data_IF_371248702529
#
_entry.id   IF_371248702529
#
_cell.length_a   1.000
_cell.length_b   1.000
_cell.length_c   1.000
_cell.angle_alpha   90.00
_cell.angle_beta   90.00
_cell.angle_gamma   90.00
#
_symmetry.space_group_name_H-M   'P 1'
#
loop_
_entity.id
_entity.type
_entity.pdbx_description
1 polymer ?
#
# COMPACT_ATOMS: atom_id res chain seq x y z
N UNK A 1 8.95 -21.70 -9.71
CA UNK A 1 9.08 -20.56 -10.62
C UNK A 1 10.50 -19.82 -10.71
N UNK A 2 11.30 -19.40 -9.79
CA UNK A 2 12.76 -18.20 -9.88
C UNK A 2 13.62 -19.70 -9.62
N UNK A 3 13.33 -20.41 -8.45
CA UNK A 3 14.40 -20.98 -8.14
C UNK A 3 14.31 -22.61 -9.44
N UNK A 4 13.04 -22.69 -10.18
CA UNK A 4 13.00 -23.92 -10.94
C UNK A 4 13.30 -23.59 -12.29
N UNK A 5 14.18 -21.81 -12.58
CA UNK A 5 14.62 -21.68 -13.40
C UNK A 5 13.59 -20.95 -14.72
N UNK A 6 12.59 -21.51 -14.03
CA UNK A 6 11.10 -21.02 -15.13
C UNK A 6 10.83 -19.73 -15.40
N UNK A 7 11.91 -19.08 -15.20
CA UNK A 7 11.71 -17.63 -15.48
C UNK A 7 13.35 -17.11 -15.86
N UNK A 8 13.43 -16.58 -16.87
CA UNK A 8 15.15 -16.16 -17.37
C UNK A 8 15.61 -14.84 -16.06
N UNK A 9 16.61 -14.91 -15.82
CA UNK A 9 17.59 -14.13 -14.73
C UNK A 9 17.35 -12.96 -14.94
N UNK A 10 17.44 -12.75 -16.33
CA UNK A 10 16.88 -11.21 -17.05
C UNK A 10 15.75 -10.84 -16.77
N UNK A 11 14.70 -11.20 -16.58
CA UNK A 11 13.23 -11.59 -16.41
C UNK A 11 12.26 -11.64 -14.69
N UNK A 12 13.95 -12.47 -13.85
CA UNK A 12 13.49 -11.80 -12.47
C UNK A 12 12.59 -10.85 -11.99
N UNK A 13 11.40 -10.43 -12.36
CA UNK A 13 10.75 -9.92 -11.31
C UNK A 13 9.24 -10.31 -11.18
N UNK A 14 8.34 -9.90 -10.21
CA UNK A 14 7.03 -9.61 -10.47
C UNK A 14 6.13 -8.56 -10.02
N UNK A 15 5.11 -8.25 -10.50
CA UNK A 15 4.13 -7.15 -9.98
C UNK A 15 3.05 -7.57 -9.60
N UNK A 16 2.37 -6.42 -8.72
CA UNK A 16 1.15 -6.57 -7.97
C UNK A 16 -0.15 -5.26 -8.32
N UNK A 17 -0.79 -5.47 -9.52
CA UNK A 17 -2.37 -4.59 -9.44
C UNK A 17 -2.78 -5.24 -8.45
N UNK A 18 -3.72 -4.49 -7.78
CA UNK A 18 -4.44 -4.42 -6.65
C UNK A 18 -5.71 -3.63 -7.22
N UNK A 19 -6.87 -4.01 -7.72
CA UNK A 19 -8.31 -3.17 -7.81
C UNK A 19 -9.09 -3.09 -6.59
N UNK A 20 -10.08 -2.46 -6.72
CA UNK A 20 -10.90 -1.64 -5.57
C UNK A 20 -12.24 -2.35 -5.88
N UNK A 21 -12.65 -3.11 -4.95
CA UNK A 21 -14.43 -3.25 -5.63
C UNK A 21 -15.25 -2.08 -5.71
N UNK A 22 -15.06 -1.18 -4.98
CA UNK A 22 -15.40 0.11 -5.21
C UNK A 22 -15.33 0.84 -6.88
N UNK A 23 -14.40 0.57 -7.27
CA UNK A 23 -14.44 1.33 -8.45
C UNK A 23 -15.44 1.23 -9.65
N UNK A 24 -15.62 2.46 -9.59
CA UNK A 24 -17.44 2.89 -10.16
C UNK A 24 -17.70 1.98 -11.98
N UNK A 25 -16.59 2.41 -12.26
CA UNK A 25 -16.10 1.84 -13.87
C UNK A 25 -15.89 0.25 -14.32
N UNK A 26 -15.61 -0.38 -12.81
CA UNK A 26 -14.92 -1.72 -13.28
C UNK A 26 -15.94 -2.73 -13.48
N UNK A 27 -15.71 -3.50 -14.48
CA UNK A 27 -17.13 -4.90 -14.92
C UNK A 27 -17.13 -5.49 -14.02
N UNK A 28 -15.65 -5.92 -13.58
CA UNK A 28 -15.20 -7.00 -12.77
C UNK A 28 -14.77 -6.17 -11.34
N UNK A 29 -15.31 -6.45 -10.56
CA UNK A 29 -15.03 -5.51 -9.03
C UNK A 29 -14.09 -5.81 -8.60
N UNK A 30 -12.82 -5.44 -8.67
CA UNK A 30 -11.74 -5.78 -7.77
C UNK A 30 -11.04 -6.68 -9.00
N UNK A 31 -10.54 -6.14 -10.09
CA UNK A 31 -9.59 -6.73 -11.24
C UNK A 31 -8.46 -6.69 -10.66
N UNK A 32 -7.72 -7.57 -9.86
CA UNK A 32 -6.57 -7.67 -9.37
C UNK A 32 -5.58 -8.67 -10.00
N UNK A 33 -4.30 -8.66 -10.17
CA UNK A 33 -3.59 -9.81 -11.02
C UNK A 33 -2.32 -9.22 -10.38
N UNK A 34 -1.41 -11.01 -10.32
CA UNK A 34 0.36 -10.40 -10.27
C UNK A 34 0.78 -10.72 -11.89
N UNK A 35 1.92 -10.40 -12.23
CA UNK A 35 2.27 -11.22 -13.20
C UNK A 35 4.02 -11.23 -13.08
N UNK A 36 4.57 -12.16 -13.45
CA UNK A 36 6.06 -12.75 -13.00
C UNK A 36 6.64 -12.58 -14.55
N UNK A 37 8.06 -12.15 -14.26
CA UNK A 37 9.03 -12.01 -15.12
C UNK A 37 8.54 -11.34 -16.40
N UNK A 38 7.66 -10.37 -16.32
CA UNK A 38 7.55 -9.08 -17.16
C UNK A 38 6.37 -8.17 -16.24
N UNK A 39 6.70 -6.96 -16.60
CA UNK A 39 5.98 -5.90 -16.90
C UNK A 39 4.78 -5.64 -17.91
N UNK A 40 3.14 -5.34 -17.20
CA UNK A 40 2.27 -5.21 -17.80
C UNK A 40 2.44 -3.75 -18.30
N UNK A 41 2.84 -3.13 -20.02
CA UNK A 41 2.96 -2.32 -19.84
C UNK A 41 1.61 -1.39 -20.46
N UNK A 42 0.36 -1.66 -20.08
CA UNK A 42 -0.51 -1.62 -20.82
C UNK A 42 -1.21 -0.60 -19.39
N UNK A 43 -1.18 -1.37 -18.37
CA UNK A 43 -0.74 -0.40 -16.70
C UNK A 43 0.03 0.65 -16.82
N UNK A 44 1.50 0.26 -17.04
CA UNK A 44 2.15 1.56 -17.54
C UNK A 44 1.24 2.63 -18.09
N UNK A 45 1.34 2.31 -19.18
CA UNK A 45 0.98 3.35 -20.52
C UNK A 45 -0.23 3.73 -19.58
N UNK A 46 -1.46 3.51 -19.21
CA UNK A 46 -2.42 3.67 -18.54
C UNK A 46 -2.50 4.85 -17.81
N UNK A 47 -1.38 4.86 -16.95
CA UNK A 47 -1.09 5.58 -16.02
C UNK A 47 -0.60 6.92 -16.22
N UNK A 48 -0.22 7.28 -17.47
CA UNK A 48 0.54 8.24 -17.88
C UNK A 48 2.25 8.63 -17.33
N UNK A 49 2.63 7.61 -16.49
CA UNK A 49 3.44 8.09 -16.09
C UNK A 49 5.19 6.95 -16.10
N UNK A 50 6.14 7.14 -16.01
CA UNK A 50 7.11 6.36 -15.40
C UNK A 50 7.46 5.71 -14.67
N UNK A 51 7.67 3.94 -14.00
CA UNK A 51 7.96 3.50 -13.19
C UNK A 51 9.05 4.23 -12.39
N UNK A 52 8.46 4.55 -11.23
CA UNK A 52 9.97 5.35 -10.19
C UNK A 52 9.98 4.10 -9.50
N UNK A 53 11.71 4.09 -9.19
CA UNK A 53 12.18 2.95 -8.30
C UNK A 53 12.84 3.78 -7.26
N UNK A 54 12.73 3.08 -6.13
CA UNK A 54 13.28 3.26 -5.01
C UNK A 54 14.29 2.12 -4.94
N UNK A 55 15.77 2.18 -4.19
CA UNK A 55 16.57 0.98 -3.39
C UNK A 55 15.75 0.85 -2.17
N UNK A 56 15.96 -1.14 -2.10
CA UNK A 56 15.56 -2.05 -0.93
C UNK A 56 16.68 -2.76 -0.16
N UNK A 57 16.46 -2.66 0.68
CA UNK A 57 17.17 -3.22 1.46
C UNK A 57 16.18 -4.48 2.31
N UNK A 58 17.07 -5.65 2.13
CA UNK A 58 16.55 -6.87 2.45
C UNK A 58 17.57 -7.73 3.39
N UNK A 59 18.23 -6.89 4.36
CA UNK A 59 19.17 -7.40 5.16
C UNK A 59 18.38 -8.39 6.08
N UNK A 60 17.17 -7.36 6.62
CA UNK A 60 16.03 -8.07 7.56
C UNK A 60 15.12 -9.28 7.44
N UNK A 61 14.91 -9.75 5.80
CA UNK A 61 14.63 -10.55 5.33
C UNK A 61 13.32 -9.91 4.57
N UNK A 62 13.21 -8.83 4.79
CA UNK A 62 11.61 -7.37 4.36
C UNK A 62 12.49 -6.87 3.00
N UNK A 63 11.67 -6.68 1.98
CA UNK A 63 11.91 -5.58 1.13
C UNK A 63 11.81 -4.04 1.63
N UNK A 64 12.36 -3.70 2.25
CA UNK A 64 12.76 -2.40 3.29
C UNK A 64 12.93 -1.18 2.09
N UNK A 65 12.39 -0.34 2.52
CA UNK A 65 12.42 1.14 1.63
C UNK A 65 12.00 2.18 2.52
N UNK A 66 13.43 3.10 2.14
CA UNK A 66 12.94 4.79 2.70
C UNK A 66 11.62 5.00 2.50
N UNK A 67 10.81 5.95 3.76
CA UNK A 67 8.89 6.09 3.64
C UNK A 67 9.48 7.28 4.27
N UNK A 68 10.08 8.61 4.23
CA UNK A 68 10.60 9.85 4.96
C UNK A 68 9.48 10.32 5.18
N UNK A 69 8.73 10.88 4.50
CA UNK A 69 7.63 11.60 4.36
C UNK A 69 6.22 11.02 4.21
N UNK A 70 5.31 11.50 4.56
CA UNK A 70 4.01 11.73 4.72
C UNK A 70 3.15 13.25 4.14
N UNK A 71 2.04 13.23 3.35
CA UNK A 71 1.49 14.41 3.66
C UNK A 71 0.26 14.22 3.73
N UNK A 72 -0.37 15.10 4.56
CA UNK A 72 -2.27 15.52 4.90
C UNK A 72 -2.59 16.66 4.43
N UNK A 73 -3.65 16.64 3.11
CA UNK A 73 -4.14 18.09 2.60
C UNK A 73 -2.69 18.61 2.05
N UNK A 74 -1.57 18.26 1.50
CA UNK A 74 -0.40 18.94 1.10
C UNK A 74 0.28 19.84 2.35
N UNK A 75 -0.09 18.92 3.61
CA UNK A 75 0.93 19.54 4.52
C UNK A 75 1.96 18.43 4.51
N UNK A 76 3.00 18.41 4.99
CA UNK A 76 4.12 17.56 5.42
C UNK A 76 4.31 16.68 6.82
N UNK A 77 4.51 15.78 6.97
CA UNK A 77 4.77 15.50 8.12
C UNK A 77 5.86 14.71 7.86
N UNK A 78 6.99 15.06 8.36
CA UNK A 78 8.46 14.42 8.70
C UNK A 78 9.03 13.58 9.74
N UNK A 79 9.06 12.25 9.08
CA UNK A 79 8.85 10.68 8.92
C UNK A 79 10.80 10.70 9.02
N UNK A 80 11.57 11.30 9.52
CA UNK A 80 13.14 11.23 9.06
C UNK A 80 13.90 9.84 9.56
N UNK A 81 14.22 9.12 8.73
CA UNK A 81 14.73 8.09 9.11
C UNK A 81 14.06 6.86 9.15
N UNK A 82 12.38 6.93 8.90
CA UNK A 82 11.56 5.78 8.54
C UNK A 82 11.58 5.62 7.60
N UNK A 83 11.23 3.67 7.23
CA UNK A 83 11.35 2.99 6.36
C UNK A 83 9.87 2.36 6.24
N UNK A 84 9.48 1.66 5.19
CA UNK A 84 8.15 1.31 5.09
C UNK A 84 8.67 -0.14 4.55
N UNK A 85 7.82 -1.49 4.16
CA UNK A 85 7.49 -2.74 3.59
C UNK A 85 6.39 -2.59 2.61
N UNK A 86 6.20 -3.06 1.43
CA UNK A 86 5.36 -3.35 0.66
C UNK A 86 4.88 -4.60 1.13
N UNK A 87 3.46 -4.82 1.15
CA UNK A 87 3.11 -6.23 1.94
C UNK A 87 1.45 -6.54 1.51
N UNK A 88 1.56 -7.20 0.57
CA UNK A 88 0.62 -7.92 -0.06
C UNK A 88 -0.48 -8.58 0.53
N UNK A 89 0.13 -9.17 1.75
CA UNK A 89 -0.45 -9.91 2.94
C UNK A 89 -1.25 -9.16 4.14
N UNK A 90 -0.72 -8.06 3.74
CA UNK A 90 -1.18 -7.14 4.76
C UNK A 90 -2.57 -5.49 4.71
N UNK A 91 -3.90 -6.48 5.00
CA UNK A 91 -4.82 -5.29 4.49
C UNK A 91 -4.84 -3.84 4.88
N UNK A 92 -4.80 -3.73 6.04
CA UNK A 92 -4.25 -1.98 5.98
C UNK A 92 -3.17 -1.57 5.94
N UNK A 93 -2.88 -0.20 5.83
CA UNK A 93 -1.26 0.37 6.07
C UNK A 93 -0.74 0.89 7.42
N UNK A 94 -0.19 0.45 8.14
CA UNK A 94 -0.10 0.34 9.65
C UNK A 94 1.91 1.31 9.36
N UNK A 95 1.32 2.77 10.05
CA UNK A 95 2.25 3.51 9.79
C UNK A 95 2.59 4.66 11.06
N UNK A 96 3.35 5.09 11.57
CA UNK A 96 3.72 5.80 12.47
C UNK A 96 2.40 6.69 12.99
N UNK A 97 2.64 6.83 14.36
CA UNK A 97 0.83 7.37 15.12
C UNK A 97 1.00 8.56 14.61
N UNK A 98 1.67 9.99 14.86
CA UNK A 98 1.93 11.25 14.33
C UNK A 98 1.74 11.31 12.73
N UNK A 99 1.61 10.42 12.21
CA UNK A 99 0.72 10.36 10.57
C UNK A 99 -0.16 10.32 10.91
N UNK A 100 -1.09 9.06 11.75
CA UNK A 100 -1.97 8.38 11.94
C UNK A 100 -2.81 9.59 12.52
N UNK A 101 -2.27 10.52 13.29
CA UNK A 101 -3.48 11.51 14.11
C UNK A 101 -3.35 12.75 12.93
N UNK A 102 -2.50 13.26 12.60
CA UNK A 102 -2.57 13.92 11.41
C UNK A 102 -3.71 13.87 10.49
N UNK A 103 -3.71 12.19 9.77
CA UNK A 103 -4.20 12.20 8.88
C UNK A 103 -6.16 12.04 9.85
N UNK A 104 -6.03 11.66 10.66
CA UNK A 104 -7.62 11.25 11.62
C UNK A 104 -7.78 12.86 12.20
N UNK A 105 -6.97 13.55 12.36
CA UNK A 105 -7.43 14.85 12.67
C UNK A 105 -8.19 16.15 11.57
N UNK A 106 -7.83 15.71 10.43
CA UNK A 106 -8.34 16.37 9.45
C UNK A 106 -9.75 15.69 8.67
N UNK A 107 -10.22 14.64 9.46
CA UNK A 107 -11.69 13.85 9.39
C UNK A 107 -12.67 14.46 10.05
N UNK A 108 -13.47 15.28 9.52
CA UNK A 108 -14.33 15.74 10.45
C UNK A 108 -15.09 14.37 11.72
N UNK A 109 -15.22 14.43 13.12
CA UNK A 109 -15.63 12.93 14.28
C UNK A 109 -14.71 12.10 14.14
N UNK A 110 -13.33 11.99 13.57
CA UNK A 110 -12.54 10.97 13.32
C UNK A 110 -12.40 10.98 14.86
N UNK A 111 -12.10 9.89 15.37
CA UNK A 111 -11.38 9.54 17.03
C UNK A 111 -10.55 8.18 17.33
N UNK A 112 -9.93 8.24 17.99
CA UNK A 112 -9.26 7.03 18.04
C UNK A 112 -10.49 5.65 19.25
N UNK A 113 -10.52 4.83 18.95
CA UNK A 113 -11.63 4.09 20.25
C UNK A 113 -11.01 2.62 20.50
N UNK A 114 -10.91 2.78 21.85
CA UNK A 114 -10.21 2.00 22.57
C UNK A 114 -10.35 0.71 22.56
N UNK A 115 -11.84 0.43 22.55
CA UNK A 115 -12.26 -0.55 22.18
C UNK A 115 -12.65 -1.66 21.19
N UNK A 116 -12.52 -0.89 19.60
CA UNK A 116 -12.26 -1.45 19.17
C UNK A 116 -10.41 -1.33 18.45
N UNK A 117 -9.66 -0.74 19.17
CA UNK A 117 -8.06 -0.72 19.53
C UNK A 117 -7.87 -0.07 17.98
N UNK A 118 -8.07 1.24 17.66
CA UNK A 118 -7.81 1.69 16.09
C UNK A 118 -8.58 3.20 16.15
N UNK A 119 -8.11 3.78 14.98
CA UNK A 119 -8.97 5.16 14.46
C UNK A 119 -10.44 4.44 14.06
N UNK A 120 -11.17 5.33 13.72
CA UNK A 120 -12.65 5.67 13.21
C UNK A 120 -13.07 6.44 12.80
N UNK A 121 -13.86 6.63 11.56
CA UNK A 121 -14.56 8.30 11.83
C UNK A 121 -16.29 7.91 10.88
N UNK A 122 -16.48 8.83 11.01
CA UNK A 122 -17.99 8.72 10.71
C UNK A 122 -18.67 8.06 9.38
N UNK A 123 -19.55 7.42 9.09
CA UNK A 123 -19.74 6.55 8.05
C UNK A 123 -20.47 7.64 7.02
N UNK A 124 -21.14 8.74 7.22
CA UNK A 124 -21.46 9.28 6.67
C UNK A 124 -20.84 10.61 5.96
N UNK A 125 -19.26 9.99 6.32
CA UNK A 125 -18.30 10.93 6.16
C UNK A 125 -18.38 11.03 4.49
N UNK A 126 -18.42 12.68 3.55
CA UNK A 126 -18.27 12.08 2.59
C UNK A 126 -16.84 12.83 1.72
N UNK A 127 -16.99 12.14 0.82
CA UNK A 127 -15.12 12.29 -0.04
C UNK A 127 -14.97 13.62 0.02
N UNK A 128 -15.92 14.51 -0.18
CA UNK A 128 -15.07 16.29 0.14
C UNK A 128 -14.55 16.09 1.90
N UNK A 129 -15.10 15.68 2.63
CA UNK A 129 -14.56 15.79 4.17
C UNK A 129 -12.89 14.53 4.42
N UNK A 130 -12.52 13.75 3.16
CA UNK A 130 -11.83 13.06 3.38
C UNK A 130 -10.24 14.07 2.94
N UNK A 131 -9.26 13.67 3.82
CA UNK A 131 -8.44 14.26 3.56
C UNK A 131 -7.83 13.55 1.88
N UNK A 132 -6.56 14.22 1.13
CA UNK A 132 -5.63 13.97 0.62
C UNK A 132 -4.63 13.82 1.59
N UNK A 133 -3.97 12.09 1.29
CA UNK A 133 -2.99 11.56 1.87
C UNK A 133 -1.89 11.06 0.70
N UNK A 134 -0.62 11.14 0.92
CA UNK A 134 0.30 10.77 0.38
C UNK A 134 1.15 10.06 1.62
N UNK A 135 2.08 9.48 0.89
CA UNK A 135 3.07 8.49 1.86
C UNK A 135 4.47 8.35 0.40
N UNK A 136 5.49 8.43 1.02
CA UNK A 136 6.48 8.14 0.59
C UNK A 136 6.93 6.86 -0.21
N UNK A 137 7.35 6.60 -0.89
CA UNK A 137 8.25 5.75 -1.46
C UNK A 137 9.47 6.26 -1.96
N UNK A 138 10.98 6.04 -1.10
CA UNK A 138 12.07 6.80 -1.38
C UNK A 138 12.02 8.27 -1.38
N UNK A 139 11.91 8.90 -2.42
CA UNK A 139 11.68 9.98 -2.60
C UNK A 139 10.38 10.98 -3.28
N UNK A 140 9.62 9.87 -3.60
CA UNK A 140 8.44 10.17 -4.36
C UNK A 140 7.13 10.06 -3.37
N UNK A 141 6.14 11.24 -3.77
CA UNK A 141 4.82 10.79 -3.02
C UNK A 141 4.07 10.26 -4.08
N UNK A 142 3.16 8.82 -3.13
CA UNK A 142 1.97 8.34 -3.62
C UNK A 142 1.09 8.57 -3.08
N UNK A 143 -0.51 9.30 -3.72
CA UNK A 143 -1.32 9.37 -3.37
C UNK A 143 -2.28 7.97 -2.92
N UNK A 144 -2.83 8.18 -1.01
CA UNK A 144 -3.91 6.77 -1.42
C UNK A 144 -4.93 7.07 -1.70
N UNK A 145 -5.82 6.29 -1.81
CA UNK A 145 -7.12 6.66 -2.66
C UNK A 145 -8.11 6.43 -1.56
N UNK A 146 -9.12 7.82 -1.99
CA UNK A 146 -9.78 8.61 -0.54
C UNK A 146 -10.60 7.20 -0.17
N UNK A 147 -11.68 6.43 -0.79
CA UNK A 147 -12.51 5.28 -0.13
C UNK A 147 -11.79 4.05 0.44
N UNK A 148 -10.28 4.21 0.23
CA UNK A 148 -9.71 3.02 0.86
C UNK A 148 -9.04 3.39 2.11
N UNK A 149 -9.19 4.81 2.60
CA UNK A 149 -9.07 5.55 3.55
C UNK A 149 -10.32 4.73 4.75
N UNK A 150 -11.45 4.62 4.17
CA UNK A 150 -12.25 3.79 4.89
C UNK A 150 -12.21 2.29 5.00
N UNK A 151 -12.17 1.09 5.78
CA UNK A 151 -12.13 -0.01 5.65
C UNK A 151 -13.33 -1.10 5.57
N UNK A 152 -13.87 -0.80 6.86
CA UNK A 152 -14.93 -1.72 7.36
C UNK A 152 -15.88 -1.09 8.40
N UNK A 153 -17.30 -0.94 8.69
CA UNK A 153 -18.22 -1.34 9.57
C UNK A 153 -16.89 -1.36 10.67
N UNK A 154 -16.85 -0.49 11.68
CA UNK A 154 -16.28 -0.80 13.41
C UNK A 154 -17.88 -0.33 13.87
N UNK A 155 -18.35 -0.25 14.16
CA UNK A 155 -19.64 -0.13 15.03
C UNK A 155 -20.93 0.91 14.02
N UNK A 156 -22.21 0.59 15.20
CA UNK A 156 -23.03 1.37 14.31
C UNK A 156 -22.69 3.17 14.17
N UNK A 157 -23.05 3.24 13.08
CA UNK A 157 -22.64 4.78 12.37
C UNK A 157 -21.31 5.10 11.85
N UNK A 158 -20.19 3.92 12.16
CA UNK A 158 -18.00 4.37 12.29
C UNK A 158 -17.75 3.51 11.53
N UNK A 159 -16.82 3.79 11.15
CA UNK A 159 -15.87 3.05 9.39
C UNK A 159 -14.27 2.61 10.08
N UNK A 160 -14.35 1.47 10.42
CA UNK A 160 -12.82 1.75 10.93
C UNK A 160 -11.49 1.77 9.68
N UNK A 161 -10.83 3.18 10.00
CA UNK A 161 -9.81 3.20 9.11
C UNK A 161 -9.31 2.42 8.34
N UNK A 162 -8.87 2.72 7.24
CA UNK A 162 -7.86 1.77 6.23
C UNK A 162 -6.23 1.82 6.37
N UNK A 163 -5.90 2.90 7.50
CA UNK A 163 -4.76 3.36 8.26
C UNK A 163 -4.80 3.99 9.34
N UNK A 164 -3.51 2.76 10.32
CA UNK A 164 -3.90 2.91 11.69
C UNK A 164 -2.98 2.70 11.95
N UNK A 165 -2.10 2.68 13.40
CA UNK A 165 -0.95 2.82 14.02
C UNK A 165 -0.10 1.56 13.90
N UNK A 166 1.20 1.58 13.64
CA UNK A 166 1.84 0.68 13.64
C UNK A 166 2.10 -0.29 15.32
N UNK A 167 1.90 0.70 15.96
CA UNK A 167 2.00 0.11 17.33
C UNK A 167 3.74 0.73 17.80
N UNK A 168 4.32 -0.33 18.12
CA UNK A 168 5.72 -0.85 18.20
C UNK A 168 6.53 -1.43 17.51
N UNK A 169 6.21 -1.80 16.04
CA UNK A 169 7.36 -1.52 15.17
C UNK A 169 7.66 -0.31 14.82
N UNK A 170 8.99 -0.72 14.08
CA UNK A 170 9.85 0.37 13.85
C UNK A 170 9.87 0.80 12.16
N UNK A 171 9.34 0.27 11.65
CA UNK A 171 8.97 0.38 9.80
C UNK A 171 7.29 0.53 10.05
N UNK A 172 6.87 0.61 8.71
CA UNK A 172 5.92 1.06 8.36
C UNK A 172 5.59 -0.31 7.20
N UNK A 173 4.04 -0.69 7.21
CA UNK A 173 3.64 -1.42 6.59
C UNK A 173 2.92 -1.32 5.67
N UNK A 174 2.99 -1.25 4.50
CA UNK A 174 1.86 -0.45 3.04
C UNK A 174 1.39 -1.89 2.66
N UNK A 175 0.21 -1.87 3.18
CA UNK A 175 -0.82 -2.89 2.75
C UNK A 175 -1.61 -2.74 1.89
N UNK A 176 -2.58 -3.46 1.59
CA UNK A 176 -3.61 -3.41 0.63
C UNK A 176 -4.28 -1.84 0.43
N UNK A 177 -4.31 -1.26 1.47
CA UNK A 177 -4.44 0.12 1.28
C UNK A 177 -3.78 1.28 0.76
N UNK A 178 -3.00 0.85 0.89
CA UNK A 178 -1.51 1.53 0.14
C UNK A 178 -1.60 0.91 -1.49
N UNK A 179 -1.09 -0.47 -1.35
CA UNK A 179 -1.01 -0.95 -2.63
C UNK A 179 -2.25 -0.91 -4.01
N UNK A 180 -3.43 -0.25 -3.44
CA UNK A 180 -4.30 -0.54 -4.48
C UNK A 180 -4.10 1.25 -5.22
N UNK A 181 -3.40 1.96 -4.36
CA UNK A 181 -3.18 3.57 -5.26
C UNK A 181 -1.71 3.28 -6.18
N UNK A 182 -1.57 1.91 -5.88
CA UNK A 182 0.00 1.90 -7.11
C UNK A 182 -0.07 0.61 -7.89
N UNK A 183 0.79 0.47 -9.00
CA UNK A 183 1.33 -0.74 -9.34
C UNK A 183 2.41 -1.02 -9.07
N UNK A 184 2.88 -2.00 -8.37
CA UNK A 184 4.07 -2.29 -7.90
C UNK A 184 4.59 -3.22 -9.02
N UNK A 185 6.06 -3.45 -8.64
CA UNK A 185 7.04 -3.75 -9.66
C UNK A 185 8.27 -3.98 -8.66
N UNK A 186 8.06 -5.33 -7.86
CA UNK A 186 9.46 -6.06 -7.08
C UNK A 186 10.52 -6.22 -8.13
N UNK A 187 11.96 -5.88 -8.48
CA UNK A 187 12.62 -6.46 -9.16
C UNK A 187 14.02 -6.62 -8.55
N UNK A 188 14.01 -8.33 -8.49
CA UNK A 188 15.53 -8.39 -7.79
C UNK A 188 16.74 -8.46 -8.78
N UNK A 189 17.89 -8.30 -8.27
CA UNK A 189 18.96 -8.07 -9.53
C UNK A 189 20.08 -9.22 -8.55
N UNK A 190 19.96 -10.33 -9.75
CA UNK A 190 21.05 -11.24 -9.17
C UNK A 190 21.50 -12.01 -8.35
N UNK A 191 21.42 -13.31 -7.86
CA UNK A 191 21.86 -14.46 -7.01
C UNK A 191 20.99 -14.47 -6.12
N UNK A 192 20.13 -15.39 -6.26
CA UNK A 192 19.70 -16.57 -5.22
C UNK A 192 20.19 -17.41 -4.64
N UNK A 193 20.33 -17.57 -3.36
CA UNK A 193 20.10 -18.99 -2.09
C UNK A 193 18.97 -18.87 -0.91
N UNK A 194 18.56 -20.15 -1.46
CA UNK A 194 16.97 -20.20 -0.99
C UNK A 194 17.06 -20.82 0.35
N UNK A 195 16.49 -20.26 1.43
CA UNK A 195 16.09 -21.19 2.24
C UNK A 195 14.25 -21.01 2.73
N UNK A 196 13.76 -22.12 2.11
CA UNK A 196 12.13 -21.90 2.39
C UNK A 196 11.96 -22.56 4.07
N UNK A 197 11.20 -21.53 4.60
CA UNK A 197 10.13 -21.49 5.77
C UNK A 197 9.25 -20.82 5.81
N UNK A 198 7.90 -21.90 5.58
CA UNK A 198 6.58 -21.06 5.57
C UNK A 198 6.04 -20.35 6.74
N UNK A 199 5.75 -19.24 7.10
CA UNK A 199 5.08 -18.68 7.30
C UNK A 199 4.80 -16.85 7.33
N UNK A 200 4.11 -16.61 6.89
CA UNK A 200 4.24 -15.37 6.37
C UNK A 200 5.40 -15.18 5.28
N UNK A 201 5.17 -14.38 4.23
CA UNK A 201 5.68 -14.15 3.02
C UNK A 201 6.88 -13.34 3.42
N UNK A 202 7.98 -14.09 3.79
CA UNK A 202 9.21 -14.20 3.96
C UNK A 202 9.84 -14.18 2.34
N UNK A 203 9.59 -13.43 1.36
CA UNK A 203 10.64 -13.02 0.21
C UNK A 203 12.07 -13.03 0.43
N UNK A 204 13.25 -14.23 0.68
CA UNK A 204 14.35 -14.23 1.03
C UNK A 204 14.77 -14.00 -0.15
N UNK A 205 15.03 -12.78 -1.33
CA UNK A 205 16.23 -12.49 -2.26
C UNK A 205 17.15 -12.14 -1.63
N UNK A 206 18.85 -12.57 -2.59
CA UNK A 206 19.80 -12.39 -2.35
C UNK A 206 20.18 -11.61 -2.72
N UNK A 207 20.92 -10.50 -2.39
CA UNK A 207 21.79 -9.43 -2.95
C UNK A 207 22.23 -8.96 -4.02
N UNK A 208 22.27 -7.14 -4.57
CA UNK A 208 22.90 -6.60 -4.66
C UNK A 208 22.06 -5.96 -5.99
N UNK A 209 21.37 -4.49 -5.52
CA UNK A 209 20.84 -3.65 -6.21
C UNK A 209 18.86 -4.09 -6.10
N UNK A 210 18.30 -4.43 -5.38
CA UNK A 210 17.05 -4.90 -5.05
C UNK A 210 16.49 -3.10 -5.08
N UNK A 211 15.21 -2.95 -6.40
CA UNK A 211 14.56 -2.14 -6.53
C UNK A 211 13.05 -2.51 -6.34
N UNK A 212 12.43 -1.55 -5.33
CA UNK A 212 11.07 -1.41 -5.71
C UNK A 212 10.37 -0.46 -6.24
N UNK A 213 9.71 -1.06 -7.26
CA UNK A 213 8.94 0.24 -8.72
C UNK A 213 7.85 0.50 -7.96
N UNK A 214 7.30 1.53 -8.52
CA UNK A 214 5.74 1.98 -8.24
C UNK A 214 5.14 3.11 -9.46
N UNK A 215 4.29 2.86 -9.65
CA UNK A 215 3.55 4.06 -10.56
C UNK A 215 2.37 4.03 -9.72
N UNK A 216 1.60 5.47 -9.75
CA UNK A 216 0.68 5.52 -8.97
C UNK A 216 -0.48 5.16 -10.17
N UNK A 217 -1.43 5.21 -9.14
CA UNK A 217 -2.80 4.39 -10.05
C UNK A 217 -3.63 6.03 -10.93
N UNK A 218 -4.17 5.60 -11.64
CA UNK A 218 -5.18 6.88 -12.01
C UNK A 218 -6.70 6.57 -11.15
N UNK A 219 -6.85 7.69 -10.67
CA UNK A 219 -7.87 7.65 -10.10
C UNK A 219 -8.87 7.76 -10.66
N UNK A 220 -10.07 6.23 -9.72
CA UNK A 220 -11.03 6.01 -11.05
C UNK A 220 -12.43 6.65 -10.38
N UNK A 221 -13.78 7.10 -10.84
CA UNK A 221 -14.14 7.63 -10.22
C UNK A 221 -15.04 6.26 -9.02
N UNK A 222 -15.03 6.64 -7.77
CA UNK A 222 -15.49 5.45 -6.65
C UNK A 222 -16.66 5.59 -6.15
N UNK A 223 -17.18 4.99 -5.49
CA UNK A 223 -18.19 4.61 -4.38
C UNK A 223 -17.29 4.80 -3.17
N UNK A 224 -17.83 5.33 -2.14
CA UNK A 224 -17.71 5.24 -0.51
C UNK A 224 -18.42 4.57 0.23
N UNK A 225 -19.28 3.79 -0.62
CA UNK A 225 -20.25 3.14 -0.43
C UNK A 225 -19.15 1.80 0.55
N UNK A 226 -19.82 1.41 1.79
CA UNK A 226 -19.70 0.34 2.57
C UNK A 226 -20.41 -1.10 1.79
N UNK A 227 -19.56 -1.93 1.67
CA UNK A 227 -20.32 -3.14 0.92
C UNK A 227 -21.53 -3.39 2.47
N UNK A 228 -22.30 -3.94 2.26
CA UNK A 228 -23.55 -4.71 3.07
C UNK A 228 -22.56 -5.78 3.93
N UNK A 229 -22.74 -6.27 4.78
CA UNK A 229 -22.21 -7.21 5.39
C UNK A 229 -23.08 -8.14 4.92
N UNK A 230 -22.29 -9.33 4.51
CA UNK A 230 -22.61 -10.58 4.02
C UNK A 230 -23.38 -10.97 4.79
N UNK A 231 -24.57 -11.07 5.45
CA UNK A 231 -25.31 -11.73 6.19
C UNK A 231 -25.86 -13.47 6.79
#
# INVERSE_FOLDING_TARGET
MIVQSDIPKTAELFTAKLGSWRDANETDKGESFYTFGYIDDETVKASGQEIYYTPVDSSDGFWTFSSASATVNGRRVSRRGNTAIADTGTTLALIDDATCEAIYRAIPGATYDERVGGYIFPADTTEAELPVVTLAVGDKQFVVQKEDLGFALAKKGFVYGGIQSRGSLTFDILGDTFLKAIYAVCRPRFKCRLRVQMLIVRQIFDVGNLRFGAVQRVEAAQNLDIAPEEA
#
